data_IF_047235254183
#
_entry.id   IF_047235254183
#
_cell.length_a   1.000
_cell.length_b   1.000
_cell.length_c   1.000
_cell.angle_alpha   90.00
_cell.angle_beta   90.00
_cell.angle_gamma   90.00
#
_symmetry.space_group_name_H-M   'P 1'
#
loop_
_entity.id
_entity.type
_entity.pdbx_description
1 polymer ?
#
# COMPACT_ATOMS: atom_id res chain seq x y z
N UNK A 1 0.80 10.79 -16.91
CA UNK A 1 1.22 9.56 -16.76
C UNK A 1 0.62 9.75 -14.95
N UNK A 2 0.35 8.94 -14.12
CA UNK A 2 -0.46 8.48 -12.69
C UNK A 2 0.57 9.37 -11.84
N UNK A 3 1.97 8.53 -11.62
CA UNK A 3 2.94 9.08 -11.40
C UNK A 3 4.27 9.11 -11.75
N UNK A 4 5.18 9.83 -10.90
CA UNK A 4 6.83 10.17 -12.14
C UNK A 4 7.57 8.59 -11.97
N UNK A 5 8.19 8.23 -12.92
CA UNK A 5 8.66 6.87 -12.84
C UNK A 5 9.51 6.32 -12.15
N UNK A 6 10.14 7.93 -11.31
CA UNK A 6 11.28 7.76 -10.05
C UNK A 6 11.03 6.91 -9.30
N UNK A 7 9.18 7.22 -9.11
CA UNK A 7 8.73 6.86 -7.50
C UNK A 7 8.53 5.27 -7.99
N UNK A 8 8.53 4.41 -8.93
CA UNK A 8 8.23 3.32 -8.88
C UNK A 8 9.71 2.55 -8.68
N UNK A 9 11.05 3.50 -8.94
CA UNK A 9 12.10 2.59 -9.15
C UNK A 9 12.58 3.05 -7.08
N UNK A 10 12.20 3.67 -6.52
CA UNK A 10 12.43 4.22 -5.23
C UNK A 10 11.68 3.17 -4.48
N UNK A 11 10.17 3.06 -4.79
CA UNK A 11 8.82 2.20 -4.08
C UNK A 11 8.98 1.02 -4.69
N UNK A 12 9.70 0.22 -4.52
CA UNK A 12 9.94 -0.81 -5.74
C UNK A 12 8.87 -2.08 -4.45
N UNK A 13 8.17 -3.11 -5.50
CA UNK A 13 7.69 -3.61 -4.72
C UNK A 13 8.09 -4.66 -3.70
N UNK A 14 9.31 -4.67 -3.26
CA UNK A 14 10.02 -5.15 -2.22
C UNK A 14 9.96 -4.30 -0.77
N UNK A 15 9.91 -3.04 -1.12
CA UNK A 15 10.09 -1.36 -0.13
C UNK A 15 8.39 -1.67 0.25
N UNK A 16 7.36 -1.63 -0.56
CA UNK A 16 5.62 -1.91 -0.61
C UNK A 16 5.29 -3.15 0.22
N UNK A 17 5.76 -4.08 -0.05
CA UNK A 17 6.01 -5.48 1.09
C UNK A 17 6.38 -4.84 2.00
N UNK A 18 7.26 -4.59 2.19
CA UNK A 18 8.08 -4.79 3.84
C UNK A 18 7.04 -3.04 4.86
N UNK A 19 6.60 -1.96 3.79
CA UNK A 19 5.88 -1.51 4.29
C UNK A 19 4.53 -1.72 5.07
N UNK A 20 3.94 -2.66 4.35
CA UNK A 20 2.63 -3.26 4.51
C UNK A 20 2.43 -4.83 5.39
N UNK A 21 3.59 -5.02 5.76
CA UNK A 21 3.89 -6.94 6.00
C UNK A 21 3.15 -6.47 7.48
N UNK A 22 3.62 -5.56 8.13
CA UNK A 22 3.02 -5.41 9.91
C UNK A 22 2.22 -5.34 10.20
N UNK A 23 1.05 -4.68 9.38
CA UNK A 23 -0.44 -4.60 9.70
C UNK A 23 -1.30 -5.76 8.60
N UNK A 24 -0.50 -6.02 7.64
CA UNK A 24 -1.51 -7.30 7.23
C UNK A 24 -1.32 -8.86 7.95
N UNK A 25 0.03 -8.75 8.78
CA UNK A 25 0.18 -9.75 9.40
C UNK A 25 -0.25 -10.39 10.49
N UNK A 26 -0.54 -8.76 11.36
CA UNK A 26 -1.14 -8.47 12.40
C UNK A 26 -2.74 -8.87 12.49
N UNK A 27 -3.69 -8.14 11.40
CA UNK A 27 -4.85 -8.70 10.53
C UNK A 27 -5.19 -9.99 10.28
N UNK A 28 -4.51 -10.59 9.74
CA UNK A 28 -4.90 -12.08 9.33
C UNK A 28 -4.35 -13.17 10.34
N UNK A 29 -3.81 -12.76 11.71
CA UNK A 29 -2.79 -13.32 12.75
C UNK A 29 -2.08 -14.56 12.06
N UNK A 30 -0.67 -13.81 10.65
CA UNK A 30 -0.12 -14.98 10.18
C UNK A 30 1.26 -14.70 10.53
N UNK A 31 1.96 -14.92 10.37
CA UNK A 31 3.73 -15.06 10.58
C UNK A 31 3.92 -13.70 9.74
N UNK A 32 5.14 -13.53 9.98
CA UNK A 32 5.66 -12.39 8.78
C UNK A 32 6.47 -12.32 7.69
N UNK A 33 7.11 -14.09 7.55
CA UNK A 33 7.37 -14.76 6.23
C UNK A 33 5.50 -14.84 5.19
N UNK A 34 4.62 -15.29 5.77
CA UNK A 34 3.74 -15.77 5.02
C UNK A 34 2.87 -14.47 4.58
N UNK A 35 2.69 -13.24 5.57
CA UNK A 35 2.50 -12.49 4.81
C UNK A 35 3.23 -11.49 4.02
N UNK A 36 4.43 -11.80 4.44
CA UNK A 36 5.46 -10.75 2.85
C UNK A 36 4.99 -12.25 1.61
N UNK A 37 4.92 -13.21 1.90
CA UNK A 37 4.68 -13.76 0.71
C UNK A 37 2.91 -13.44 -0.46
N UNK A 38 2.46 -13.21 0.55
CA UNK A 38 0.65 -13.29 0.25
C UNK A 38 1.04 -11.73 -0.59
N UNK A 39 1.44 -10.97 0.26
CA UNK A 39 1.49 -9.24 -0.20
C UNK A 39 2.63 -9.61 -1.48
N UNK A 40 3.40 -10.07 -1.54
CA UNK A 40 4.16 -10.15 -2.71
C UNK A 40 3.61 -10.67 -3.74
N UNK A 41 2.92 -11.59 -3.46
CA UNK A 41 1.84 -12.13 -4.98
C UNK A 41 0.85 -11.22 -5.40
N UNK A 42 0.21 -10.65 -4.41
CA UNK A 42 -0.28 -9.67 -4.49
C UNK A 42 -0.71 -8.90 -5.08
N UNK A 43 0.94 -7.87 -5.18
CA UNK A 43 1.33 -6.77 -5.40
C UNK A 43 2.26 -6.90 -6.90
N UNK A 44 2.24 -8.11 -7.73
CA UNK A 44 2.87 -8.82 -9.36
C UNK A 44 1.53 -8.23 -10.02
N UNK A 45 0.34 -7.87 -9.79
CA UNK A 45 -0.80 -7.44 -10.66
C UNK A 45 -0.61 -5.92 -10.73
N UNK A 46 -1.80 -5.79 -11.08
CA UNK A 46 -1.93 -4.57 -10.94
C UNK A 46 -2.55 -3.50 -10.08
N UNK A 47 -2.79 -4.08 -8.70
CA UNK A 47 -2.79 -3.67 -7.52
C UNK A 47 -1.81 -2.58 -6.96
N UNK A 48 -0.90 -2.87 -7.03
CA UNK A 48 0.91 -2.15 -6.97
C UNK A 48 0.62 -1.03 -7.92
N UNK A 49 0.13 -1.01 -9.14
CA UNK A 49 0.20 0.11 -9.96
C UNK A 49 -1.03 0.97 -8.96
N UNK A 50 -1.75 0.90 -9.12
CA UNK A 50 -2.98 1.68 -8.62
C UNK A 50 -2.55 1.71 -7.35
N UNK A 51 -2.22 0.89 -5.95
CA UNK A 51 -1.03 1.73 -4.85
C UNK A 51 -0.65 3.12 -5.02
N UNK A 52 0.21 2.99 -5.84
CA UNK A 52 1.41 3.68 -6.28
C UNK A 52 1.02 5.58 -6.58
N UNK A 53 0.00 5.14 -7.97
CA UNK A 53 -1.13 5.84 -8.31
C UNK A 53 -1.57 6.80 -7.01
N UNK A 54 -2.34 6.14 -6.33
CA UNK A 54 -3.06 6.71 -5.16
C UNK A 54 -2.06 7.36 -4.37
N UNK A 55 -0.95 6.47 -3.90
CA UNK A 55 0.13 6.81 -2.84
C UNK A 55 0.79 8.30 -3.51
N UNK A 56 1.33 8.44 -5.06
CA UNK A 56 1.64 9.49 -5.46
C UNK A 56 0.80 10.79 -4.93
N UNK A 57 -0.40 10.63 -4.93
CA UNK A 57 -1.41 11.58 -5.04
C UNK A 57 -1.60 12.16 -3.59
N UNK A 58 -1.81 11.27 -2.53
CA UNK A 58 -1.62 11.14 -1.23
C UNK A 58 -0.33 12.42 -0.85
N UNK A 59 0.75 12.12 -1.72
CA UNK A 59 1.96 12.68 -0.94
C UNK A 59 2.03 14.18 -1.86
N UNK A 60 1.81 14.33 -3.10
CA UNK A 60 0.89 15.51 -3.48
C UNK A 60 -0.23 16.35 -2.41
N UNK A 61 -0.72 15.63 -2.14
CA UNK A 61 -1.88 16.80 -1.44
C UNK A 61 -1.77 16.98 -0.02
N UNK A 62 -0.49 16.32 0.99
CA UNK A 62 -0.24 15.95 2.01
C UNK A 62 1.01 17.50 2.08
N UNK A 63 1.70 17.87 0.77
CA UNK A 63 2.64 18.77 1.28
C UNK A 63 2.72 20.14 0.57
N UNK A 64 2.66 21.10 1.49
CA UNK A 64 2.34 22.58 0.46
C UNK A 64 3.89 23.31 -0.01
N UNK A 65 4.73 22.64 0.52
CA UNK A 65 6.00 23.32 0.52
C UNK A 65 7.14 22.59 -0.48
N UNK A 66 7.00 21.08 -0.88
CA UNK A 66 7.05 20.73 -1.79
C UNK A 66 6.81 20.03 -3.19
N UNK A 67 7.48 20.55 -4.13
CA UNK A 67 7.19 20.31 -5.49
C UNK A 67 7.81 18.62 -5.55
N UNK A 68 7.64 18.20 -6.57
CA UNK A 68 7.22 17.19 -7.42
C UNK A 68 8.61 15.98 -7.22
N UNK A 69 10.44 17.14 -7.64
CA UNK A 69 11.02 16.59 -7.05
C UNK A 69 11.52 16.97 -6.05
N UNK A 70 11.39 17.84 -5.10
CA UNK A 70 11.42 17.73 -3.65
C UNK A 70 10.80 16.24 -2.81
N UNK A 71 9.98 16.18 -3.31
CA UNK A 71 8.79 14.99 -2.60
C UNK A 71 9.78 13.48 -3.50
N UNK A 72 10.43 13.30 -4.51
CA UNK A 72 10.77 12.56 -4.49
C UNK A 72 12.79 12.19 -4.40
N UNK A 73 13.26 13.22 -3.75
CA UNK A 73 14.32 13.19 -2.92
C UNK A 73 14.18 13.17 -1.63
N UNK A 74 12.88 13.18 -1.01
CA UNK A 74 12.62 13.23 0.77
C UNK A 74 12.30 11.45 0.55
N UNK A 75 11.49 11.22 -0.49
CA UNK A 75 11.37 9.61 -0.44
C UNK A 75 12.98 8.63 -0.80
N UNK A 76 13.53 9.20 -1.77
CA UNK A 76 14.91 8.69 -1.62
C UNK A 76 15.77 8.71 -0.27
N UNK A 77 15.52 9.92 0.32
CA UNK A 77 15.94 10.29 1.35
C UNK A 77 15.46 9.19 2.57
N UNK A 78 14.43 9.02 2.68
CA UNK A 78 13.75 8.40 3.63
C UNK A 78 14.28 6.53 3.52
N UNK A 79 14.26 6.49 2.11
CA UNK A 79 14.52 4.74 1.78
C UNK A 79 16.51 4.78 1.68
N UNK A 80 17.18 5.54 1.96
CA UNK A 80 18.87 5.54 1.73
C UNK A 80 19.69 4.32 2.50
N UNK A 81 18.94 4.16 3.49
CA UNK A 81 19.60 3.04 4.19
C UNK A 81 18.65 2.11 4.62
N UNK A 82 18.05 1.79 4.97
CA UNK A 82 17.03 0.95 5.28
C UNK A 82 15.55 0.87 4.34
N UNK A 83 15.51 0.34 2.93
CA UNK A 83 14.61 0.83 2.37
C UNK A 83 13.60 -0.36 2.71
N UNK A 84 13.79 -1.45 2.92
CA UNK A 84 12.98 -2.56 3.36
C UNK A 84 12.42 -2.82 5.12
N UNK A 85 13.07 -1.77 5.33
CA UNK A 85 12.50 -1.50 7.24
C UNK A 85 11.01 -1.47 7.38
N UNK A 86 10.37 -2.60 7.66
CA UNK A 86 9.49 -2.65 8.09
C UNK A 86 8.30 -2.06 8.67
N UNK A 87 7.12 -1.25 8.31
CA UNK A 87 6.18 -0.40 8.30
C UNK A 87 5.67 -0.10 9.86
N UNK A 88 5.29 0.70 10.40
CA UNK A 88 4.56 0.54 11.55
C UNK A 88 2.85 -0.12 11.12
N UNK A 89 2.79 -0.77 12.22
CA UNK A 89 1.35 -1.71 12.16
C UNK A 89 0.14 -0.28 12.19
N UNK A 90 -0.43 -0.48 11.39
CA UNK A 90 -1.60 0.57 11.68
C UNK A 90 -2.90 0.02 12.00
N UNK A 91 -3.34 0.77 12.79
CA UNK A 91 -4.81 0.23 13.00
C UNK A 91 -5.93 -0.26 12.30
N UNK A 92 -6.38 -1.13 12.14
CA UNK A 92 -7.57 -1.80 10.93
C UNK A 92 -9.21 -1.28 10.47
N UNK A 93 -8.86 -0.13 10.21
CA UNK A 93 -10.11 0.23 9.90
C UNK A 93 -10.78 -0.59 8.97
N UNK A 94 -12.26 0.34 8.74
CA UNK A 94 -13.18 -0.71 7.67
C UNK A 94 -12.31 -0.46 6.08
N UNK A 95 -11.46 0.60 6.24
CA UNK A 95 -10.95 0.54 4.13
C UNK A 95 -10.05 0.19 4.93
N UNK A 96 -8.96 -0.13 5.59
CA UNK A 96 -7.99 -1.20 6.10
C UNK A 96 -8.57 -2.93 5.77
N UNK A 97 -9.79 -3.26 5.94
CA UNK A 97 -9.98 -4.29 5.74
C UNK A 97 -10.95 -4.72 4.45
N UNK A 98 -11.32 -3.77 3.97
CA UNK A 98 -11.84 -3.27 2.39
C UNK A 98 -10.55 -3.70 1.32
N UNK A 99 -9.31 -2.99 1.69
CA UNK A 99 -8.08 -3.09 1.40
C UNK A 99 -7.43 -4.93 1.05
N UNK A 100 -7.32 -5.01 2.48
CA UNK A 100 -6.97 -6.34 3.17
C UNK A 100 -7.83 -7.81 2.11
N UNK A 101 -9.00 -7.33 2.21
CA UNK A 101 -9.94 -8.46 1.17
C UNK A 101 -9.41 -8.17 -0.22
N UNK A 102 -9.30 -7.49 -0.44
CA UNK A 102 -8.58 -7.11 -2.30
C UNK A 102 -7.43 -7.73 -2.58
N UNK A 103 -6.29 -7.80 -1.30
CA UNK A 103 -5.36 -8.60 -1.11
C UNK A 103 -5.63 -9.97 -0.82
N UNK A 104 -6.17 -10.49 -0.38
CA UNK A 104 -6.86 -11.78 -0.39
C UNK A 104 -7.44 -12.16 -1.83
N UNK A 105 -8.61 -11.31 -2.35
CA UNK A 105 -9.24 -11.81 -3.44
C UNK A 105 -7.78 -12.02 -4.70
N UNK A 106 -6.78 -11.28 -4.80
CA UNK A 106 -5.43 -11.86 -5.54
C UNK A 106 -4.46 -12.28 -5.55
N UNK A 107 -4.84 -13.22 -4.35
CA UNK A 107 -4.03 -14.36 -3.45
C UNK A 107 -4.98 -15.15 -3.87
N UNK A 108 -6.22 -15.65 -3.89
CA UNK A 108 -6.98 -16.57 -3.81
C UNK A 108 -7.48 -16.96 -2.41
N UNK A 109 -7.05 -16.30 -1.83
CA UNK A 109 -7.80 -16.97 -0.17
C UNK A 109 -8.64 -16.19 0.35
N UNK A 110 -9.70 -15.10 -0.82
CA UNK A 110 -10.82 -14.68 -0.30
C UNK A 110 -11.94 -15.87 -0.43
N UNK A 111 -12.86 -15.62 0.68
CA UNK A 111 -13.97 -16.54 0.58
C UNK A 111 -15.03 -16.30 -0.68
N UNK A 112 -15.62 -17.22 -1.36
CA UNK A 112 -17.00 -16.68 -2.04
C UNK A 112 -17.89 -15.46 -1.67
N UNK A 113 -17.99 -15.35 -0.15
CA UNK A 113 -18.87 -14.48 0.46
C UNK A 113 -18.01 -12.79 0.10
N UNK A 114 -17.19 -13.20 0.40
CA UNK A 114 -16.48 -11.47 0.26
C UNK A 114 -15.86 -11.20 -1.00
N UNK A 115 -15.49 -12.15 -1.82
CA UNK A 115 -16.00 -12.32 -3.50
C UNK A 115 -17.17 -11.45 -3.79
N UNK A 116 -18.49 -12.14 -3.72
CA UNK A 116 -19.14 -11.46 -4.12
C UNK A 116 -20.01 -10.21 -3.73
N UNK A 117 -19.56 -10.04 -1.99
CA UNK A 117 -19.61 -8.39 -2.11
C UNK A 117 -18.48 -7.64 -2.33
N UNK A 118 -17.47 -7.81 -2.88
CA UNK A 118 -16.47 -6.65 -3.37
C UNK A 118 -16.86 -6.78 -4.86
N UNK A 119 -17.83 -7.87 -5.37
CA UNK A 119 -18.23 -7.40 -6.98
C UNK A 119 -19.32 -6.20 -6.61
N UNK A 120 -20.14 -6.18 -5.62
CA UNK A 120 -21.28 -5.12 -5.54
C UNK A 120 -20.20 -3.63 -5.76
N UNK A 121 -21.45 -2.44 -6.33
CA UNK A 121 -20.86 -1.79 -6.57
C UNK A 121 -20.89 -0.62 -5.04
N UNK A 122 -21.49 -1.47 -3.87
CA UNK A 122 -21.01 -0.69 -2.71
C UNK A 122 -18.97 -1.42 -2.13
N UNK A 123 -19.36 -2.57 -2.89
CA UNK A 123 -17.83 -3.10 -2.32
C UNK A 123 -16.92 -2.45 -3.63
N UNK A 124 -16.80 -2.25 -4.22
CA UNK A 124 -16.31 -1.37 -5.60
C UNK A 124 -16.22 0.09 -4.97
N UNK A 125 -16.89 0.54 -4.47
CA UNK A 125 -16.35 1.86 -3.68
C UNK A 125 -15.56 1.62 -2.36
N UNK A 126 -16.02 0.41 -1.67
CA UNK A 126 -15.29 0.56 -0.54
C UNK A 126 -13.76 -0.23 -0.42
N UNK A 127 -13.36 -0.62 -1.56
CA UNK A 127 -12.48 -1.25 -2.49
C UNK A 127 -11.82 0.07 -2.53
N UNK A 128 -11.79 1.42 -3.69
CA UNK A 128 -11.51 2.36 -3.23
C UNK A 128 -11.05 3.37 -2.68
N UNK A 129 -11.89 3.42 -1.25
CA UNK A 129 -11.66 4.19 -0.74
C UNK A 129 -10.96 3.65 0.67
N UNK A 130 -10.56 2.36 0.26
CA UNK A 130 -9.62 1.55 1.54
C UNK A 130 -8.08 1.63 0.39
N UNK A 131 -8.11 0.93 -0.72
CA UNK A 131 -6.71 2.05 -1.52
C UNK A 131 -6.38 3.15 -1.41
N UNK A 132 -7.46 3.95 -1.30
CA UNK A 132 -6.90 5.59 -1.11
C UNK A 132 -6.47 5.68 0.43
N UNK A 133 -6.99 5.34 1.72
CA UNK A 133 -6.51 5.49 3.04
C UNK A 133 -5.13 4.43 3.38
N UNK A 134 -5.20 3.14 2.63
CA UNK A 134 -3.44 2.11 2.76
C UNK A 134 -2.77 3.03 1.74
N UNK A 135 -2.83 3.99 1.06
CA UNK A 135 -2.16 4.58 0.36
C UNK A 135 -1.51 5.84 0.58
N UNK A 136 -2.21 6.48 1.46
CA UNK A 136 -1.96 7.35 2.70
C UNK A 136 -1.33 7.23 3.69
N UNK A 137 -1.45 5.68 4.42
CA UNK A 137 -0.47 4.89 4.88
C UNK A 137 1.43 4.87 4.30
N UNK A 138 1.11 4.73 2.96
CA UNK A 138 1.86 4.49 2.12
C UNK A 138 2.82 5.85 2.67
N UNK A 139 2.00 6.88 1.93
CA UNK A 139 2.72 7.72 1.71
C UNK A 139 3.35 8.29 2.89
N UNK A 140 2.83 7.97 3.93
CA UNK A 140 4.01 8.61 5.35
C UNK A 140 4.58 7.64 5.50
N UNK A 141 4.52 6.69 5.62
CA UNK A 141 5.60 5.52 5.52
C UNK A 141 7.13 5.73 5.09
N UNK A 142 6.79 6.54 3.76
CA UNK A 142 7.87 7.07 2.02
C UNK A 142 8.82 7.90 2.46
N UNK A 143 7.71 9.21 3.08
CA UNK A 143 8.22 10.02 3.76
C UNK A 143 8.42 10.32 5.22
N UNK A 144 8.83 9.28 5.99
CA UNK A 144 9.08 9.59 7.28
C UNK A 144 10.69 9.75 7.20
N UNK A 145 10.72 10.96 8.22
CA UNK A 145 11.50 11.54 8.64
C UNK A 145 12.67 10.17 9.17
N UNK A 146 13.81 10.19 8.89
CA UNK A 146 14.78 9.07 9.39
C UNK A 146 14.90 8.92 11.56
#
# INVERSE_FOLDING_TARGET
MPYPPRLAHLATKAVVVAKLSPTYADAHRVDAEEASQRLSTALSGRLLTSLLEATWTQMLGSTKRLKEDGLLEKVASTLSDRPQRPGKVATVTAGWSAFLILVDLEVGTASDAARRVMESDEGRKRAAAGLTEVAGFLAQELTRGK
#
